data_IF_984382902492
#
_entry.id   IF_984382902492
#
_cell.length_a   1.000
_cell.length_b   1.000
_cell.length_c   1.000
_cell.angle_alpha   90.00
_cell.angle_beta   90.00
_cell.angle_gamma   90.00
#
_symmetry.space_group_name_H-M   'P 1'
#
loop_
_entity.id
_entity.type
_entity.pdbx_description
1 polymer ?
#
# COMPACT_ATOMS: atom_id res chain seq x y z
N UNK A 1 -16.72 6.36 0.44
CA UNK A 1 -15.52 6.17 1.17
C UNK A 1 -15.03 6.60 2.49
N UNK A 2 -15.11 5.99 3.38
CA UNK A 2 -13.72 6.96 4.44
C UNK A 2 -12.85 6.27 4.50
N UNK A 3 -12.12 7.05 4.95
CA UNK A 3 -10.67 6.68 5.45
C UNK A 3 -10.26 5.15 5.90
N UNK A 4 -11.01 5.01 7.42
CA UNK A 4 -11.01 4.20 7.93
C UNK A 4 -11.61 3.13 7.71
N UNK A 5 -11.97 2.39 5.94
CA UNK A 5 -12.75 1.34 5.20
C UNK A 5 -11.22 0.98 4.83
N UNK A 6 -10.57 1.51 4.47
CA UNK A 6 -9.34 1.29 3.46
C UNK A 6 -8.55 0.07 4.64
N UNK A 7 -8.72 0.51 5.98
CA UNK A 7 -7.96 -0.82 6.86
C UNK A 7 -8.27 -1.87 6.89
N UNK A 8 -7.32 -2.98 6.97
CA UNK A 8 -7.86 -4.50 6.32
C UNK A 8 -7.83 -5.17 5.32
N UNK A 9 -8.03 -4.21 4.34
CA UNK A 9 -7.69 -4.57 3.03
C UNK A 9 -6.51 -4.88 2.50
N UNK A 10 -6.36 -5.94 1.94
CA UNK A 10 -5.57 -7.02 1.08
C UNK A 10 -4.77 -5.89 -0.04
N UNK A 11 -3.45 -5.55 -0.48
CA UNK A 11 -3.10 -5.50 -1.57
C UNK A 11 -2.05 -6.38 -2.35
N UNK A 12 -3.00 -5.81 -3.90
CA UNK A 12 -2.37 -6.96 -4.81
C UNK A 12 -2.25 -6.43 -6.49
N UNK A 13 -1.47 -7.00 -6.99
CA UNK A 13 -0.68 -6.37 -8.29
C UNK A 13 -1.77 -6.53 -9.38
N UNK A 14 -1.78 -6.15 -10.27
CA UNK A 14 -2.70 -6.33 -11.42
C UNK A 14 -1.96 -7.20 -11.94
N UNK A 15 -0.09 -6.60 -12.71
CA UNK A 15 0.35 -7.06 -13.59
C UNK A 15 0.73 -8.44 -12.98
N UNK A 16 0.99 -9.27 -12.32
CA UNK A 16 1.41 -10.69 -11.44
C UNK A 16 0.95 -11.25 -10.77
N UNK A 17 -0.03 -10.61 -10.31
CA UNK A 17 -1.40 -11.03 -9.19
C UNK A 17 -0.71 -10.94 -7.57
N UNK A 18 0.69 -10.31 -7.32
CA UNK A 18 1.48 -11.11 -6.41
C UNK A 18 0.78 -10.10 -4.83
N UNK A 19 0.71 -10.98 -3.54
CA UNK A 19 -0.37 -9.89 -2.48
C UNK A 19 0.79 -9.38 -2.03
N UNK A 20 0.60 -8.15 -2.23
CA UNK A 20 2.09 -6.51 -1.79
C UNK A 20 1.72 -6.84 0.08
N UNK A 21 0.66 -7.32 0.69
CA UNK A 21 0.28 -6.86 2.02
C UNK A 21 -0.90 -6.38 2.13
N UNK A 22 -1.14 -5.97 3.83
CA UNK A 22 -2.31 -5.49 4.35
C UNK A 22 -2.13 -4.07 5.00
N UNK A 23 -2.72 -3.16 4.26
CA UNK A 23 -3.17 -2.07 4.89
C UNK A 23 -3.00 -1.88 6.09
N UNK A 24 -3.42 -2.52 7.09
CA UNK A 24 -3.19 -2.30 8.88
C UNK A 24 -2.38 -1.43 9.10
N UNK A 25 -1.26 -1.37 8.48
CA UNK A 25 0.26 -0.22 9.62
C UNK A 25 1.00 0.17 8.20
N UNK A 26 -0.02 0.73 7.02
CA UNK A 26 0.48 1.76 6.12
C UNK A 26 0.14 3.14 6.93
N UNK A 27 0.99 4.23 6.77
CA UNK A 27 1.37 5.51 6.87
C UNK A 27 0.75 6.07 5.42
N UNK A 28 0.15 7.12 5.26
CA UNK A 28 -0.67 7.97 3.92
C UNK A 28 -0.01 9.10 3.94
N UNK A 29 0.53 9.36 2.68
CA UNK A 29 1.29 11.08 2.13
C UNK A 29 0.08 11.61 1.79
N UNK A 30 -0.18 12.41 2.11
CA UNK A 30 -1.65 13.93 1.83
C UNK A 30 -0.80 15.19 1.56
N UNK A 31 -1.40 15.95 0.28
CA UNK A 31 -1.36 16.81 0.40
C UNK A 31 -1.95 18.07 1.48
N UNK A 32 -0.81 18.60 1.98
CA UNK A 32 -1.74 19.44 3.06
C UNK A 32 -2.44 20.52 2.77
N UNK A 33 -2.26 21.14 1.04
CA UNK A 33 -3.12 22.21 1.15
C UNK A 33 -4.66 21.64 0.71
N UNK A 34 -4.81 20.59 0.31
CA UNK A 34 -5.82 20.03 -0.81
C UNK A 34 -6.60 18.99 -0.06
N UNK A 35 -5.48 18.42 0.99
CA UNK A 35 -6.64 17.27 1.74
C UNK A 35 -6.47 15.20 0.37
N UNK A 36 -5.86 16.02 -0.76
CA UNK A 36 -5.50 15.01 -1.11
C UNK A 36 -4.69 14.06 -1.11
N UNK A 37 -4.87 12.14 -0.83
CA UNK A 37 -4.35 11.42 -1.15
C UNK A 37 -2.77 11.73 -2.06
N UNK A 38 -1.80 11.27 -1.37
CA UNK A 38 -0.83 11.32 -3.23
C UNK A 38 -0.09 9.84 -2.63
N UNK A 39 0.03 9.11 -1.47
CA UNK A 39 0.61 7.57 -1.53
C UNK A 39 0.54 7.17 -0.40
N UNK A 40 0.79 5.83 -0.54
CA UNK A 40 0.38 4.51 0.39
C UNK A 40 1.87 4.08 1.19
N UNK A 41 2.44 4.33 2.21
CA UNK A 41 3.74 3.62 2.75
C UNK A 41 3.52 2.62 3.41
N UNK A 42 3.75 1.15 2.63
CA UNK A 42 3.55 0.22 3.19
C UNK A 42 4.58 -0.97 3.87
N UNK A 43 4.67 -1.01 4.80
CA UNK A 43 6.17 -1.54 5.90
C UNK A 43 6.54 -2.99 5.07
N UNK A 44 7.28 -3.06 4.28
CA UNK A 44 7.33 -4.49 3.84
C UNK A 44 7.64 -5.47 5.19
N UNK A 45 6.79 -6.44 5.21
CA UNK A 45 6.76 -7.52 6.57
C UNK A 45 7.39 -8.90 5.64
N UNK A 46 8.86 -8.84 5.22
CA UNK A 46 9.35 -9.74 4.51
C UNK A 46 10.13 -10.17 6.38
N UNK A 47 9.00 -11.43 6.80
CA UNK A 47 9.49 -12.22 7.25
C UNK A 47 10.78 -11.50 9.03
N UNK A 48 10.34 -11.94 10.28
CA UNK A 48 11.56 -11.75 11.29
C UNK A 48 12.35 -12.36 11.30
N UNK A 49 13.67 -11.83 10.34
CA UNK A 49 15.17 -12.61 10.30
C UNK A 49 16.35 -11.78 9.64
N UNK A 50 15.86 -10.67 10.01
CA UNK A 50 17.39 -9.57 9.92
C UNK A 50 17.46 -8.75 10.71
N UNK A 51 18.47 -9.17 11.52
CA UNK A 51 18.83 -8.58 12.40
C UNK A 51 19.73 -7.44 11.92
N UNK A 52 20.03 -7.48 10.61
CA UNK A 52 20.51 -6.05 9.89
C UNK A 52 20.30 -5.45 8.77
N UNK A 53 20.16 -4.37 9.02
CA UNK A 53 19.96 -3.74 7.74
C UNK A 53 18.32 -2.85 7.06
N UNK A 54 17.67 -2.16 7.75
CA UNK A 54 17.08 -0.86 7.07
C UNK A 54 15.91 -1.79 6.80
N UNK A 55 14.72 -1.17 7.78
CA UNK A 55 13.05 -1.23 6.81
C UNK A 55 12.80 -0.56 5.66
N UNK A 56 12.97 -1.48 4.76
CA UNK A 56 12.84 -0.74 3.34
C UNK A 56 11.00 -0.68 3.34
N UNK A 57 10.52 0.88 3.73
CA UNK A 57 9.06 1.12 3.25
C UNK A 57 8.67 1.42 1.62
N UNK A 58 7.87 0.90 1.22
CA UNK A 58 7.32 0.74 -0.35
C UNK A 58 6.24 1.59 -0.32
N UNK A 59 6.49 2.37 -1.57
CA UNK A 59 5.77 3.59 -1.72
C UNK A 59 5.16 2.90 -2.65
N UNK A 60 3.62 3.72 -2.64
CA UNK A 60 2.57 3.38 -3.52
C UNK A 60 2.05 4.74 -4.39
N UNK A 61 2.13 5.07 -5.27
CA UNK A 61 1.75 6.39 -5.66
C UNK A 61 -0.11 5.76 -6.09
N UNK A 62 -1.28 6.97 -5.44
CA UNK A 62 -2.52 6.61 -5.02
C UNK A 62 -2.61 6.58 -7.05
N UNK A 63 -2.37 7.33 -7.50
CA UNK A 63 -2.49 7.01 -9.16
C UNK A 63 -2.39 5.86 -9.85
N UNK A 64 -1.98 4.54 -9.38
CA UNK A 64 -1.80 3.17 -9.37
C UNK A 64 -2.81 2.50 -8.80
N UNK A 65 -3.81 3.24 -7.96
CA UNK A 65 -4.61 2.31 -7.52
C UNK A 65 -5.78 2.00 -8.63
N UNK A 66 -5.69 0.96 -8.79
CA UNK A 66 -6.71 0.46 -10.19
C UNK A 66 -8.49 0.39 -9.54
N UNK A 67 -8.56 -0.63 -8.00
CA UNK A 67 -9.74 -0.75 -7.74
C UNK A 67 -9.49 -0.81 -6.11
N UNK A 68 -10.78 -0.18 -5.61
CA UNK A 68 -10.49 -0.24 -4.36
C UNK A 68 -12.41 -1.36 -4.45
N UNK A 69 -12.02 -2.54 -3.52
CA UNK A 69 -13.21 -3.43 -3.22
C UNK A 69 -13.46 -3.54 -1.94
N UNK A 70 -14.59 -4.76 -1.60
CA UNK A 70 -14.49 -4.69 0.27
C UNK A 70 -13.56 -5.12 0.99
N UNK A 71 -12.55 -6.32 -0.26
CA UNK A 71 -11.82 -6.95 0.95
C UNK A 71 -9.79 -6.88 0.27
N UNK A 72 -10.13 -6.00 -0.97
CA UNK A 72 -8.88 -6.29 -1.62
C UNK A 72 -8.94 -4.85 -2.16
N UNK A 73 -7.29 -3.93 -2.53
CA UNK A 73 -7.39 -2.88 -3.20
C UNK A 73 -6.26 -3.14 -4.38
N UNK A 74 -6.61 -3.35 -5.99
CA UNK A 74 -6.02 -3.97 -7.09
C UNK A 74 -4.78 -2.56 -7.28
N UNK A 75 -4.08 -2.61 -7.65
CA UNK A 75 -3.07 -1.95 -7.82
C UNK A 75 -2.25 -2.29 -9.13
N UNK A 76 -1.89 -1.27 -9.78
CA UNK A 76 -1.11 -1.15 -10.71
C UNK A 76 0.41 -1.04 -10.75
N UNK A 77 1.58 -1.46 -10.86
CA UNK A 77 2.75 -1.25 -10.49
C UNK A 77 3.83 -1.75 -11.43
N UNK A 78 4.89 -1.48 -12.11
CA UNK A 78 5.76 -2.53 -12.94
C UNK A 78 6.63 -2.78 -11.66
N UNK A 79 7.48 -3.50 -11.86
CA UNK A 79 7.62 -4.62 -11.19
C UNK A 79 9.27 -4.04 -9.96
N UNK A 80 8.65 -4.77 -8.73
CA UNK A 80 8.81 -4.08 -7.41
C UNK A 80 10.00 -5.04 -7.17
#
# INVERSE_FOLDING_TARGET
MLLSELGGKELVNLNNGERLGIIADSDIIVDEKTGKIISLLIPERRFQLRLFGGSQEFEIPWESIRKIGQDMIIIEVEDI
#
